data_IF_635844207942
#
_entry.id   IF_635844207942
#
_cell.length_a   1.000
_cell.length_b   1.000
_cell.length_c   1.000
_cell.angle_alpha   90.00
_cell.angle_beta   90.00
_cell.angle_gamma   90.00
#
_symmetry.space_group_name_H-M   'P 1'
#
loop_
_entity.id
_entity.type
_entity.pdbx_description
1 polymer ?
#
# COMPACT_ATOMS: atom_id res chain seq x y z
N UNK A 1 -1.41 -12.91 7.43
CA UNK A 1 -2.24 -13.10 6.03
C UNK A 1 -2.63 -14.43 6.05
N UNK A 2 -3.70 -15.22 5.60
CA UNK A 2 -3.71 -16.98 5.21
C UNK A 2 -2.68 -17.45 3.85
N UNK A 3 -1.69 -18.14 4.26
CA UNK A 3 -0.70 -18.64 3.11
C UNK A 3 -1.09 -19.17 1.86
N UNK A 4 -2.34 -19.56 1.82
CA UNK A 4 -2.84 -20.12 0.10
C UNK A 4 -3.28 -18.88 -0.51
N UNK A 5 -3.76 -18.09 0.33
CA UNK A 5 -4.56 -16.55 -0.51
C UNK A 5 -3.22 -15.36 -1.19
N UNK A 6 -2.13 -15.65 -0.43
CA UNK A 6 -0.75 -14.53 -1.50
C UNK A 6 -0.32 -15.55 -2.56
N UNK A 7 -0.21 -16.78 -2.70
CA UNK A 7 -0.22 -17.79 -3.38
C UNK A 7 -0.79 -18.05 -4.71
N UNK A 8 -2.06 -17.77 -4.35
CA UNK A 8 -3.03 -17.66 -5.20
C UNK A 8 -3.03 -16.22 -6.19
N UNK A 9 -2.69 -15.18 -5.66
CA UNK A 9 -2.69 -14.12 -6.37
C UNK A 9 -1.22 -13.55 -6.63
N UNK A 10 -0.27 -14.35 -6.56
CA UNK A 10 0.53 -14.58 -7.19
C UNK A 10 0.59 -15.20 -8.28
N UNK A 11 0.35 -16.21 -8.31
CA UNK A 11 -0.13 -17.45 -9.73
C UNK A 11 -0.85 -16.67 -10.81
N UNK A 12 -2.36 -15.69 -10.33
CA UNK A 12 -3.05 -14.56 -10.75
C UNK A 12 -2.29 -13.29 -11.02
N UNK A 13 -1.20 -12.96 -10.69
CA UNK A 13 0.09 -11.70 -11.44
C UNK A 13 0.79 -12.57 -12.80
N UNK A 14 1.31 -13.81 -12.45
CA UNK A 14 1.62 -14.53 -13.14
C UNK A 14 0.81 -14.55 -14.83
N UNK A 15 -0.35 -15.01 -14.82
CA UNK A 15 -1.17 -14.47 -15.93
C UNK A 15 -1.80 -13.78 -16.39
N UNK A 16 -2.53 -12.65 -15.28
CA UNK A 16 -3.29 -11.66 -15.62
C UNK A 16 -2.15 -10.51 -15.42
N UNK A 17 -1.05 -10.03 -15.66
CA UNK A 17 -0.27 -9.06 -14.81
C UNK A 17 -0.93 -7.83 -14.68
N UNK A 18 -0.69 -7.49 -13.54
CA UNK A 18 -0.96 -5.62 -13.14
C UNK A 18 -1.26 -4.57 -13.82
N UNK A 19 0.08 -4.33 -15.06
CA UNK A 19 0.62 -3.51 -15.33
C UNK A 19 0.14 -3.90 -16.86
N UNK A 20 -0.97 -2.91 -17.62
CA UNK A 20 -1.43 -2.89 -18.67
C UNK A 20 -0.13 -3.09 -19.90
N UNK A 21 -0.16 -4.23 -20.94
CA UNK A 21 0.63 -4.21 -21.92
C UNK A 21 1.73 -5.67 -21.70
N UNK A 22 2.17 -5.53 -20.31
CA UNK A 22 2.78 -6.80 -19.59
C UNK A 22 2.59 -8.34 -20.34
N UNK A 23 3.18 -8.97 -20.48
CA UNK A 23 3.15 -9.92 -21.23
C UNK A 23 3.21 -11.28 -19.85
N UNK A 24 1.95 -11.42 -20.00
CA UNK A 24 1.58 -12.75 -19.21
C UNK A 24 3.03 -13.96 -19.80
N UNK A 25 3.52 -14.54 -18.11
CA UNK A 25 4.86 -15.44 -18.30
C UNK A 25 4.76 -16.91 -19.11
N UNK A 26 5.11 -17.53 -19.97
CA UNK A 26 4.68 -18.95 -21.01
C UNK A 26 4.43 -19.65 -20.24
N UNK A 27 4.48 -19.94 -19.16
CA UNK A 27 4.56 -20.91 -18.40
C UNK A 27 3.35 -21.78 -17.24
N UNK A 28 2.14 -21.54 -17.24
CA UNK A 28 1.25 -21.73 -16.54
C UNK A 28 0.30 -22.61 -16.93
N UNK A 29 0.30 -23.87 -16.52
CA UNK A 29 -0.64 -25.07 -16.34
C UNK A 29 -1.77 -24.71 -15.62
N UNK A 30 -1.38 -24.93 -14.24
CA UNK A 30 -2.69 -23.84 -13.12
C UNK A 30 -3.21 -23.30 -14.26
N UNK A 31 -3.40 -22.03 -14.97
CA UNK A 31 -3.88 -21.05 -15.43
C UNK A 31 -5.36 -21.72 -16.03
N UNK A 32 -4.58 -22.92 -17.06
CA UNK A 32 -6.35 -23.77 -17.50
C UNK A 32 -7.11 -23.57 -16.58
N UNK A 33 -7.01 -24.19 -15.23
CA UNK A 33 -8.05 -23.82 -14.74
C UNK A 33 -9.40 -22.59 -14.44
N UNK A 34 -8.65 -21.86 -14.61
CA UNK A 34 -8.78 -20.34 -14.94
C UNK A 34 -9.24 -20.13 -15.96
N UNK A 35 -9.15 -20.59 -17.01
CA UNK A 35 -9.67 -20.94 -18.38
C UNK A 35 -11.24 -21.65 -18.37
N UNK A 36 -11.60 -22.59 -17.72
CA UNK A 36 -12.66 -23.28 -17.47
C UNK A 36 -14.03 -21.93 -16.81
N UNK A 37 -13.34 -20.78 -16.67
CA UNK A 37 -14.68 -19.83 -16.29
C UNK A 37 -14.58 -19.29 -17.47
N UNK A 38 -14.14 -19.62 -18.35
CA UNK A 38 -14.27 -18.33 -19.71
C UNK A 38 -15.53 -18.98 -21.15
N UNK A 39 -16.01 -17.86 -21.74
CA UNK A 39 -16.89 -18.68 -22.16
C UNK A 39 -16.23 -19.22 -23.19
N UNK A 40 -17.03 -20.07 -24.11
CA UNK A 40 -16.03 -21.21 -24.67
C UNK A 40 -15.13 -21.70 -24.50
N UNK A 41 -14.50 -21.47 -23.07
CA UNK A 41 -13.17 -22.01 -22.70
C UNK A 41 -12.08 -21.00 -23.37
N UNK A 42 -12.51 -20.05 -24.40
CA UNK A 42 -11.79 -19.20 -24.76
C UNK A 42 -11.94 -18.16 -23.80
N UNK A 43 -10.73 -16.90 -23.28
CA UNK A 43 -11.02 -15.75 -22.84
C UNK A 43 -11.10 -14.73 -24.01
N UNK A 44 -11.77 -14.16 -24.99
CA UNK A 44 -11.06 -13.51 -26.09
C UNK A 44 -11.48 -11.87 -25.19
N UNK A 45 -12.08 -11.45 -24.82
CA UNK A 45 -11.74 -10.61 -24.42
C UNK A 45 -11.17 -10.02 -22.80
N UNK A 46 -10.29 -8.89 -22.44
CA UNK A 46 -10.02 -8.95 -21.09
C UNK A 46 -11.05 -8.71 -20.00
N UNK A 47 -12.32 -8.18 -20.31
CA UNK A 47 -13.38 -8.66 -19.36
C UNK A 47 -13.47 -10.13 -19.23
N UNK A 48 -13.61 -10.90 -20.22
CA UNK A 48 -13.94 -12.66 -20.26
C UNK A 48 -12.80 -13.08 -19.12
N UNK A 49 -11.41 -12.68 -19.29
CA UNK A 49 -10.18 -12.92 -19.00
C UNK A 49 -10.37 -12.80 -16.95
N UNK A 50 -10.83 -10.96 -16.77
CA UNK A 50 -11.22 -10.84 -15.64
C UNK A 50 -12.28 -11.47 -15.08
N UNK A 51 -13.22 -11.83 -15.79
CA UNK A 51 -14.17 -12.82 -14.93
C UNK A 51 -14.02 -14.06 -14.53
N UNK A 52 -12.78 -14.74 -15.15
CA UNK A 52 -12.90 -15.89 -15.07
C UNK A 52 -11.51 -15.93 -13.69
N UNK A 53 -10.88 -15.12 -14.12
CA UNK A 53 -10.01 -14.91 -12.52
C UNK A 53 -10.65 -14.41 -10.93
N UNK A 54 -11.70 -13.43 -11.64
CA UNK A 54 -12.62 -13.10 -10.71
C UNK A 54 -13.02 -14.84 -10.11
N UNK A 55 -13.70 -15.28 -10.76
CA UNK A 55 -14.73 -16.54 -10.42
C UNK A 55 -13.28 -17.74 -9.90
N UNK A 56 -12.35 -17.56 -10.83
CA UNK A 56 -11.28 -18.74 -9.88
C UNK A 56 -10.86 -18.82 -9.06
N UNK A 57 -10.81 -17.24 -8.19
CA UNK A 57 -10.15 -16.48 -6.77
C UNK A 57 -11.56 -17.63 -5.92
N UNK A 58 -12.65 -17.33 -6.37
CA UNK A 58 -13.48 -17.71 -5.52
C UNK A 58 -13.39 -19.20 -5.27
N UNK A 59 -13.26 -19.68 -6.25
CA UNK A 59 -12.99 -21.36 -6.40
C UNK A 59 -12.12 -21.50 -5.18
N UNK A 60 -10.92 -21.00 -5.46
CA UNK A 60 -9.48 -21.45 -4.84
C UNK A 60 -9.64 -21.06 -3.35
N UNK A 61 -10.61 -20.39 -2.77
CA UNK A 61 -11.01 -20.03 -1.67
C UNK A 61 -12.30 -20.51 -0.93
N UNK A 62 -12.88 -21.63 -1.88
CA UNK A 62 -14.30 -21.71 -1.24
C UNK A 62 -14.53 -22.36 0.00
N UNK A 63 -13.57 -23.40 0.60
CA UNK A 63 -13.65 -23.98 1.74
C UNK A 63 -13.81 -22.48 2.81
N UNK A 64 -12.90 -21.74 2.57
CA UNK A 64 -12.58 -20.44 3.36
C UNK A 64 -14.08 -19.41 3.13
N UNK A 65 -14.72 -19.50 2.46
CA UNK A 65 -16.30 -18.93 2.76
C UNK A 65 -17.00 -19.93 3.36
N UNK A 66 -16.90 -21.24 3.31
CA UNK A 66 -17.83 -22.37 3.83
C UNK A 66 -17.82 -22.47 5.41
N UNK A 67 -15.92 -22.32 5.83
CA UNK A 67 -15.91 -22.75 7.30
C UNK A 67 -16.52 -21.11 7.96
N UNK A 68 -16.60 -20.22 7.80
CA UNK A 68 -16.84 -18.93 8.09
C UNK A 68 -18.67 -18.97 9.18
N UNK A 69 -17.81 -19.49 10.31
CA UNK A 69 -19.40 -19.30 10.91
C UNK A 69 -19.91 -18.22 10.98
N UNK A 70 -21.30 -18.36 11.46
CA UNK A 70 -22.06 -16.76 10.94
C UNK A 70 -21.64 -16.16 12.43
N UNK A 71 -20.79 -14.99 12.14
CA UNK A 71 -20.01 -14.10 13.22
C UNK A 71 -20.74 -13.12 12.30
N UNK A 72 -22.12 -12.33 12.09
CA UNK A 72 -22.76 -11.95 11.60
C UNK A 72 -21.82 -10.41 11.10
N UNK A 73 -20.68 -10.39 12.12
CA UNK A 73 -19.97 -8.76 11.81
C UNK A 73 -18.57 -9.01 11.85
N UNK A 74 -18.06 -10.10 10.76
CA UNK A 74 -16.92 -10.39 10.44
C UNK A 74 -16.79 -10.61 9.30
N UNK A 75 -16.26 -9.65 8.51
CA UNK A 75 -16.81 -9.53 7.05
C UNK A 75 -15.21 -10.21 6.71
N UNK A 76 -15.60 -11.23 5.33
CA UNK A 76 -14.19 -11.93 4.97
C UNK A 76 -13.37 -11.13 4.69
N UNK A 77 -11.84 -10.85 5.03
CA UNK A 77 -11.47 -10.32 4.63
C UNK A 77 -10.81 -10.69 2.94
N UNK A 78 -10.70 -12.40 2.88
CA UNK A 78 -10.87 -12.72 1.59
C UNK A 78 -11.46 -12.03 0.29
N UNK A 79 -12.85 -12.24 0.75
CA UNK A 79 -13.55 -11.53 -0.01
C UNK A 79 -13.20 -10.29 -0.40
N UNK A 80 -13.04 -8.99 0.40
CA UNK A 80 -12.86 -7.56 0.55
C UNK A 80 -11.06 -7.40 -0.53
N UNK A 81 -10.21 -8.69 0.03
CA UNK A 81 -9.10 -8.54 -0.98
C UNK A 81 -9.21 -8.41 -2.69
N UNK A 82 -9.96 -9.92 -3.22
CA UNK A 82 -10.63 -10.17 -4.04
C UNK A 82 -11.56 -9.18 -4.94
N UNK A 83 -12.20 -8.14 -4.07
CA UNK A 83 -13.01 -7.29 -4.64
C UNK A 83 -12.01 -5.96 -4.73
N UNK A 84 -11.16 -6.03 -4.04
CA UNK A 84 -10.38 -4.75 -3.98
C UNK A 84 -9.15 -4.92 -5.70
N UNK A 85 -9.20 -6.13 -6.02
CA UNK A 85 -8.12 -6.71 -7.12
C UNK A 85 -9.08 -6.12 -8.10
N UNK A 86 -10.48 -6.78 -8.04
CA UNK A 86 -11.38 -6.81 -8.96
C UNK A 86 -11.30 -5.10 -9.50
N UNK A 87 -11.55 -4.71 -8.47
CA UNK A 87 -11.85 -3.36 -8.85
C UNK A 87 -10.62 -2.25 -9.36
N UNK A 88 -9.50 -2.67 -9.04
CA UNK A 88 -8.22 -2.44 -9.69
C UNK A 88 -8.56 -2.80 -11.01
N UNK A 89 -8.34 -3.78 -11.37
CA UNK A 89 -8.32 -4.58 -12.79
C UNK A 89 -9.33 -3.67 -13.83
N UNK A 90 -10.92 -3.47 -13.25
CA UNK A 90 -12.46 -2.76 -13.98
C UNK A 90 -11.77 -1.52 -14.48
N UNK A 91 -11.18 -0.67 -12.73
CA UNK A 91 -10.69 0.57 -13.23
C UNK A 91 -9.64 0.81 -14.12
N UNK A 92 -9.15 -0.32 -14.67
CA UNK A 92 -8.17 0.33 -15.79
C UNK A 92 -9.05 -0.16 -17.22
N UNK A 93 -10.15 -0.61 -17.62
CA UNK A 93 -10.99 -1.38 -18.71
C UNK A 93 -11.40 0.79 -18.96
N UNK A 94 -10.69 1.09 -20.33
CA UNK A 94 -11.32 2.16 -20.80
C UNK A 94 -12.75 2.06 -21.91
N UNK A 95 -13.12 0.54 -22.35
CA UNK A 95 -13.98 0.69 -23.15
C UNK A 95 -15.22 -0.06 -22.88
N UNK A 96 -14.85 0.18 -21.37
CA UNK A 96 -16.64 0.03 -20.68
C UNK A 96 -16.13 0.13 -19.43
N UNK A 97 -17.25 1.07 -18.80
CA UNK A 97 -16.53 1.78 -17.46
C UNK A 97 -18.20 1.27 -16.47
N UNK A 98 -17.45 0.76 -15.56
CA UNK A 98 -18.36 0.31 -14.08
C UNK A 98 -18.09 1.12 -13.17
N UNK A 99 -19.68 2.07 -12.55
CA UNK A 99 -18.81 2.32 -11.72
C UNK A 99 -19.11 2.02 -9.49
N UNK A 100 -20.12 0.41 -9.93
CA UNK A 100 -19.90 -0.31 -8.74
C UNK A 100 -19.43 -1.47 -9.07
N UNK A 101 -19.21 -2.32 -8.26
CA UNK A 101 -18.33 -4.13 -8.35
C UNK A 101 -19.60 -4.25 -9.06
N UNK A 102 -21.22 -4.39 -8.17
CA UNK A 102 -22.66 -4.46 -8.62
C UNK A 102 -22.60 -4.47 -10.13
N UNK A 103 -22.25 -3.18 -10.57
CA UNK A 103 -22.75 -3.47 -11.99
C UNK A 103 -22.26 -4.46 -13.08
N UNK A 104 -20.84 -4.02 -12.80
CA UNK A 104 -20.39 -5.58 -13.41
C UNK A 104 -20.63 -6.74 -13.10
N UNK A 105 -20.94 -7.44 -12.04
CA UNK A 105 -21.53 -8.37 -11.27
C UNK A 105 -22.98 -8.85 -12.05
N UNK A 106 -23.98 -8.04 -11.82
CA UNK A 106 -25.18 -7.69 -12.95
C UNK A 106 -25.27 -8.12 -14.44
N UNK A 107 -23.82 -7.35 -15.03
CA UNK A 107 -24.37 -7.51 -16.81
C UNK A 107 -23.55 -8.46 -16.49
N UNK A 108 -21.86 -8.69 -16.14
CA UNK A 108 -21.12 -9.99 -16.78
C UNK A 108 -21.23 -11.30 -16.20
N UNK A 109 -21.32 -11.34 -15.09
CA UNK A 109 -21.74 -12.74 -14.35
C UNK A 109 -22.51 -12.84 -14.00
N UNK A 110 -23.96 -12.64 -13.68
CA UNK A 110 -25.38 -12.61 -13.04
C UNK A 110 -26.14 -13.15 -14.54
N UNK A 111 -25.85 -14.05 -15.44
CA UNK A 111 -26.24 -14.30 -16.74
C UNK A 111 -26.62 -15.84 -16.96
N UNK A 112 -27.00 -16.22 -17.78
CA UNK A 112 -27.73 -17.61 -18.12
C UNK A 112 -26.28 -18.26 -18.74
N UNK A 113 -25.19 -17.48 -19.20
CA UNK A 113 -24.08 -18.18 -20.07
C UNK A 113 -22.99 -18.87 -18.78
N UNK A 114 -22.54 -17.74 -17.94
CA UNK A 114 -21.85 -17.62 -16.62
C UNK A 114 -22.71 -18.95 -15.65
N UNK A 115 -23.83 -18.90 -15.73
CA UNK A 115 -24.85 -20.10 -14.79
C UNK A 115 -24.44 -21.34 -15.07
N UNK A 116 -24.32 -21.75 -16.46
CA UNK A 116 -23.45 -22.78 -16.88
C UNK A 116 -22.00 -22.53 -17.07
N UNK A 117 -21.24 -22.06 -17.21
CA UNK A 117 -19.60 -22.21 -16.93
C UNK A 117 -19.20 -22.72 -15.62
N UNK A 118 -20.15 -21.62 -14.66
CA UNK A 118 -20.07 -22.00 -13.31
C UNK A 118 -19.99 -23.58 -12.94
N UNK A 119 -21.46 -23.76 -13.37
CA UNK A 119 -22.06 -25.20 -13.02
C UNK A 119 -20.64 -26.78 -13.44
N UNK A 120 -20.33 -26.31 -14.67
CA UNK A 120 -19.37 -26.84 -15.30
C UNK A 120 -17.94 -27.00 -15.13
N UNK A 121 -17.63 -26.10 -14.14
CA UNK A 121 -16.54 -25.91 -13.56
C UNK A 121 -16.25 -27.21 -12.09
N UNK A 122 -16.99 -27.35 -11.71
CA UNK A 122 -17.17 -28.79 -10.84
C UNK A 122 -16.30 -28.54 -9.44
N UNK A 123 -16.09 -27.33 -8.85
CA UNK A 123 -14.95 -27.49 -7.83
C UNK A 123 -15.56 -26.65 -6.75
N UNK A 124 -16.38 -25.76 -6.59
CA UNK A 124 -17.49 -25.29 -5.85
C UNK A 124 -18.08 -25.02 -6.25
N UNK A 125 -19.65 -25.53 -5.68
CA UNK A 125 -20.41 -26.02 -6.61
C UNK A 125 -21.66 -24.47 -5.96
N UNK A 126 -21.25 -23.68 -4.97
CA UNK A 126 -22.00 -22.96 -4.61
C UNK A 126 -21.01 -21.34 -4.45
N UNK A 127 -20.74 -20.91 -5.78
CA UNK A 127 -19.61 -19.90 -5.72
C UNK A 127 -20.32 -18.57 -6.11
N UNK A 128 -21.40 -18.77 -6.74
CA UNK A 128 -22.86 -17.95 -6.30
C UNK A 128 -23.69 -17.25 -5.78
N UNK A 129 -23.95 -18.34 -4.68
CA UNK A 129 -24.77 -18.09 -3.58
C UNK A 129 -23.81 -17.79 -2.63
N UNK A 130 -22.13 -18.12 -2.73
CA UNK A 130 -20.96 -17.23 -1.90
C UNK A 130 -21.25 -15.79 -1.99
N UNK A 131 -21.19 -15.52 -3.27
CA UNK A 131 -20.56 -13.74 -4.02
C UNK A 131 -22.39 -13.21 -3.54
N UNK A 132 -23.61 -14.15 -3.68
CA UNK A 132 -24.89 -13.11 -3.65
C UNK A 132 -25.26 -13.05 -2.08
N UNK A 133 -24.68 -13.97 -1.13
CA UNK A 133 -25.07 -13.58 0.08
C UNK A 133 -24.17 -12.75 0.60
N UNK A 134 -22.94 -12.11 -0.09
CA UNK A 134 -21.96 -10.64 0.49
C UNK A 134 -22.28 -9.76 -0.38
N UNK A 135 -23.57 -9.62 -1.38
CA UNK A 135 -24.23 -8.39 -2.12
C UNK A 135 -23.82 -7.13 -1.89
N UNK A 136 -24.12 -7.17 -0.60
CA UNK A 136 -23.54 -5.76 0.17
C UNK A 136 -22.14 -5.23 0.19
N UNK A 137 -21.48 -6.14 0.16
CA UNK A 137 -19.75 -6.08 -0.49
C UNK A 137 -19.24 -5.81 -1.72
N UNK A 138 -20.53 -5.77 -2.72
CA UNK A 138 -20.48 -5.56 -4.25
C UNK A 138 -20.94 -4.15 -4.43
N UNK A 139 -21.46 -3.83 -3.41
CA UNK A 139 -22.11 -2.33 -3.86
C UNK A 139 -21.25 -1.53 -3.34
N UNK A 140 -20.33 -1.37 -3.84
CA UNK A 140 -18.97 -0.63 -3.23
C UNK A 140 -17.91 0.13 -4.36
N UNK A 141 -17.82 1.41 -4.58
CA UNK A 141 -17.21 1.95 -5.85
C UNK A 141 -16.11 1.38 -6.39
N UNK A 142 -16.02 1.31 -7.59
CA UNK A 142 -14.38 0.71 -8.37
C UNK A 142 -13.33 1.37 -8.02
N UNK A 143 -13.47 2.88 -7.96
CA UNK A 143 -12.38 3.90 -8.34
C UNK A 143 -11.91 3.79 -6.57
N UNK A 144 -13.11 4.11 -5.78
CA UNK A 144 -12.37 3.99 -4.45
C UNK A 144 -11.61 2.61 -4.08
N UNK A 145 -12.13 1.58 -4.30
CA UNK A 145 -11.69 0.30 -3.77
C UNK A 145 -9.97 -0.12 -4.30
N UNK A 146 -10.56 0.08 -5.56
CA UNK A 146 -9.07 0.07 -6.65
C UNK A 146 -7.78 0.60 -5.45
N UNK A 147 -7.83 1.70 -4.97
CA UNK A 147 -6.80 2.09 -3.90
C UNK A 147 -6.19 1.34 -2.35
N UNK A 148 -6.84 0.02 -2.51
CA UNK A 148 -6.28 -0.77 -1.54
C UNK A 148 -5.56 -1.98 -2.29
N UNK A 149 -5.74 -2.01 -3.43
CA UNK A 149 -5.16 -3.00 -3.94
C UNK A 149 -3.23 -3.10 -4.09
N UNK A 150 -3.08 -1.99 -4.42
CA UNK A 150 -1.60 -1.48 -4.18
C UNK A 150 -0.59 -1.87 -2.75
N UNK A 151 -1.83 -1.73 -1.47
CA UNK A 151 -1.06 -1.63 0.16
C UNK A 151 -0.93 -3.60 0.19
N UNK A 152 -2.27 -3.89 -0.61
CA UNK A 152 -2.73 -5.62 -0.60
C UNK A 152 -1.29 -6.45 -1.37
N UNK A 153 -1.47 -5.67 -2.49
CA UNK A 153 0.05 -6.44 -3.18
C UNK A 153 1.46 -6.28 -2.60
N UNK A 154 1.73 -5.05 -2.11
CA UNK A 154 2.72 -4.96 -1.12
C UNK A 154 2.83 -5.63 0.08
N UNK A 155 2.07 -5.92 0.92
CA UNK A 155 1.86 -6.92 1.75
C UNK A 155 1.94 -8.58 1.41
N UNK A 156 1.30 -8.66 0.39
CA UNK A 156 1.33 -10.47 -0.03
C UNK A 156 3.78 -10.32 -0.43
N UNK A 157 3.88 -9.41 -0.95
CA UNK A 157 5.22 -9.26 -1.57
C UNK A 157 5.94 -9.71 0.00
N UNK A 158 5.62 -8.87 0.54
CA UNK A 158 6.58 -8.67 2.25
C UNK A 158 6.36 -10.61 2.72
N UNK A 159 5.03 -10.88 2.79
CA UNK A 159 4.80 -12.58 3.26
C UNK A 159 5.47 -13.16 1.98
N UNK A 160 5.58 -13.22 0.65
CA UNK A 160 6.39 -13.99 0.20
C UNK A 160 7.87 -14.02 0.47
N UNK A 161 8.50 -12.73 0.70
CA UNK A 161 9.36 -12.80 1.20
C UNK A 161 10.07 -13.46 2.45
N UNK A 162 9.63 -13.06 3.48
CA UNK A 162 9.31 -14.10 4.75
C UNK A 162 8.59 -15.43 4.62
N UNK A 163 8.35 -16.20 3.76
CA UNK A 163 8.04 -17.36 3.44
C UNK A 163 9.42 -17.85 2.65
N UNK A 164 9.91 -17.35 2.03
CA UNK A 164 11.03 -17.75 0.98
C UNK A 164 12.59 -17.38 2.01
N UNK A 165 12.13 -16.93 3.61
CA UNK A 165 13.32 -17.07 4.43
C UNK A 165 14.40 -15.44 4.01
N UNK A 166 13.63 -14.66 2.69
CA UNK A 166 14.39 -13.55 1.99
C UNK A 166 14.15 -12.05 2.82
N UNK A 167 15.32 -12.16 3.74
CA UNK A 167 15.11 -10.67 4.64
C UNK A 167 15.97 -9.63 4.11
N UNK A 168 16.04 -9.02 3.04
CA UNK A 168 16.55 -8.27 2.36
C UNK A 168 16.00 -6.83 2.77
N UNK A 169 17.25 -5.74 2.19
CA UNK A 169 16.58 -4.32 2.00
C UNK A 169 15.26 -4.50 1.36
N UNK A 170 14.57 -5.57 0.63
CA UNK A 170 13.36 -5.55 -0.54
C UNK A 170 12.63 -5.34 0.86
N UNK A 171 12.49 -6.31 1.73
CA UNK A 171 11.61 -6.76 2.64
C UNK A 171 11.10 -5.34 2.93
N UNK A 172 12.18 -4.61 3.85
CA UNK A 172 12.02 -3.10 4.25
C UNK A 172 11.76 -1.86 3.14
N UNK A 173 12.03 -2.01 2.34
CA UNK A 173 11.46 -0.88 1.77
C UNK A 173 10.26 -1.26 1.48
N UNK A 174 9.25 -2.30 1.11
CA UNK A 174 8.43 -2.52 0.50
C UNK A 174 7.30 -2.38 1.93
N UNK A 175 7.96 -2.27 3.45
CA UNK A 175 7.10 -2.07 4.52
C UNK A 175 6.88 -0.70 4.40
N UNK A 176 7.99 0.02 3.57
CA UNK A 176 8.27 1.38 4.00
C UNK A 176 6.99 2.27 3.19
N UNK A 177 6.88 1.63 2.18
CA UNK A 177 5.94 1.86 0.89
C UNK A 177 4.48 1.68 1.00
N UNK A 178 4.74 0.48 2.23
CA UNK A 178 3.41 -0.23 2.36
C UNK A 178 2.65 0.93 3.35
N UNK A 179 3.48 1.30 4.38
CA UNK A 179 3.62 1.96 5.84
C UNK A 179 2.87 3.69 4.85
N UNK A 180 3.69 3.85 4.43
CA UNK A 180 2.76 5.15 3.36
C UNK A 180 1.56 5.28 2.53
N UNK A 181 1.26 4.35 1.92
CA UNK A 181 -0.11 3.85 0.99
C UNK A 181 -1.16 3.60 2.05
N UNK A 182 -0.92 3.35 3.12
CA UNK A 182 -1.65 2.86 4.57
C UNK A 182 -2.35 3.79 5.45
N UNK A 183 -1.27 4.65 5.47
CA UNK A 183 -1.19 5.64 6.50
C UNK A 183 -2.17 6.70 5.72
N UNK A 184 -2.22 6.93 3.96
CA UNK A 184 -2.83 7.94 3.12
C UNK A 184 -4.41 7.13 3.46
N UNK A 185 -4.27 6.01 3.28
CA UNK A 185 -5.87 5.37 3.38
C UNK A 185 -6.57 5.31 4.56
N UNK A 186 -5.48 5.04 5.81
CA UNK A 186 -5.59 5.58 6.71
C UNK A 186 -6.84 6.63 7.41
N UNK A 187 -6.37 7.81 7.03
CA UNK A 187 -6.55 9.21 7.58
C UNK A 187 -7.89 9.30 6.85
N UNK A 188 -8.53 8.68 5.70
CA UNK A 188 -9.48 9.23 4.43
C UNK A 188 -10.52 8.07 4.47
N UNK A 189 -10.27 6.93 5.26
CA UNK A 189 -11.21 5.77 5.21
C UNK A 189 -11.04 4.70 6.33
N UNK A 190 -10.66 5.09 7.07
CA UNK A 190 -10.90 4.66 8.32
C UNK A 190 -12.10 5.48 9.19
N UNK A 191 -13.30 4.80 8.88
CA UNK A 191 -14.15 5.45 9.12
C UNK A 191 -15.47 4.07 9.89
N UNK A 192 -15.79 4.38 10.85
CA UNK A 192 -16.88 3.21 11.62
C UNK A 192 -17.79 2.81 11.38
N UNK A 193 -17.69 1.19 10.92
CA UNK A 193 -18.44 0.62 9.94
C UNK A 193 -19.11 0.87 8.78
N UNK A 194 -17.68 1.38 8.26
CA UNK A 194 -17.98 1.40 6.64
C UNK A 194 -16.93 0.20 5.91
N UNK A 195 -17.28 -0.38 4.82
CA UNK A 195 -16.50 -1.30 4.02
C UNK A 195 -14.97 -1.17 3.85
N UNK A 196 -14.43 0.09 3.57
CA UNK A 196 -13.36 0.65 3.37
C UNK A 196 -12.75 0.43 4.56
N UNK A 197 -13.39 0.82 6.24
CA UNK A 197 -12.49 0.23 7.59
C UNK A 197 -12.27 -0.80 7.24
N UNK A 198 -13.15 -1.53 7.01
CA UNK A 198 -12.98 -3.09 6.79
C UNK A 198 -11.99 -3.77 6.55
N UNK A 199 -11.64 -2.88 5.18
CA UNK A 199 -10.68 -3.50 4.41
C UNK A 199 -9.52 -3.45 5.40
N UNK A 200 -9.28 -2.17 5.73
CA UNK A 200 -8.06 -0.80 6.33
C UNK A 200 -7.89 -2.16 7.82
N UNK A 201 -8.81 -2.64 8.34
CA UNK A 201 -8.44 -3.39 9.41
C UNK A 201 -7.86 -4.77 9.33
N UNK A 202 -8.13 -5.65 8.26
CA UNK A 202 -7.77 -6.47 7.29
C UNK A 202 -6.61 -6.86 6.88
N UNK A 203 -6.00 -5.41 6.47
CA UNK A 203 -4.59 -4.83 6.12
C UNK A 203 -3.52 -4.84 7.38
N UNK A 204 -4.23 -3.89 8.31
CA UNK A 204 -3.87 -3.88 9.42
C UNK A 204 -3.50 -5.18 10.94
N UNK A 205 -4.19 -5.79 10.24
CA UNK A 205 -4.18 -7.26 11.27
C UNK A 205 -3.36 -8.25 10.08
N UNK A 206 -3.29 -8.14 9.45
CA UNK A 206 -2.37 -8.81 8.55
C UNK A 206 -0.68 -8.85 8.51
N UNK A 207 -0.52 -7.41 8.71
CA UNK A 207 0.39 -6.67 8.47
C UNK A 207 1.34 -6.56 10.15
N UNK A 208 0.44 -6.89 11.00
CA UNK A 208 0.36 -6.89 12.08
C UNK A 208 1.07 -8.41 13.10
N UNK A 209 0.48 -9.54 12.25
CA UNK A 209 0.95 -10.72 12.00
C UNK A 209 1.90 -10.60 11.50
N UNK A 210 2.65 -10.19 10.05
CA UNK A 210 3.84 -10.60 9.58
C UNK A 210 5.11 -9.70 10.23
N UNK A 211 4.78 -8.59 10.92
CA UNK A 211 5.27 -7.99 11.78
C UNK A 211 6.01 -8.82 12.63
N UNK A 212 5.26 -9.26 13.74
CA UNK A 212 5.23 -10.43 14.69
C UNK A 212 6.33 -11.58 14.51
N UNK A 213 5.51 -11.80 12.72
CA UNK A 213 6.77 -13.42 12.42
C UNK A 213 8.17 -13.15 12.17
N UNK A 214 8.63 -11.58 11.44
CA UNK A 214 9.22 -11.14 11.76
C UNK A 214 10.55 -10.75 13.02
N UNK A 215 9.63 -9.87 13.96
CA UNK A 215 10.27 -9.73 15.10
C UNK A 215 11.08 -10.80 16.12
N UNK A 216 10.05 -12.13 15.94
CA UNK A 216 10.13 -13.50 16.10
C UNK A 216 11.82 -14.20 15.77
N UNK A 217 12.21 -14.17 14.74
CA UNK A 217 13.27 -14.83 14.29
C UNK A 217 14.17 -14.66 15.04
N UNK A 218 14.66 -15.86 15.23
CA UNK A 218 15.96 -15.85 15.96
C UNK A 218 17.67 -15.51 15.20
N UNK A 219 17.25 -15.59 14.40
CA UNK A 219 18.73 -15.20 13.54
C UNK A 219 17.87 -13.67 12.55
N UNK A 220 18.85 -12.78 12.90
CA UNK A 220 18.62 -11.32 12.46
C UNK A 220 16.90 -11.15 12.72
N UNK A 221 16.68 -10.55 13.54
CA UNK A 221 15.41 -9.76 13.83
C UNK A 221 14.85 -9.05 12.78
N UNK A 222 13.57 -8.28 12.52
CA UNK A 222 13.45 -7.50 11.85
C UNK A 222 12.29 -6.59 12.07
N UNK A 223 12.96 -5.63 12.72
CA UNK A 223 11.56 -4.32 13.42
C UNK A 223 10.95 -3.64 11.87
N UNK A 224 9.59 -4.12 11.82
CA UNK A 224 8.61 -3.58 10.51
C UNK A 224 8.74 -2.12 11.38
N UNK A 225 7.82 -1.67 10.74
CA UNK A 225 7.84 0.11 11.29
C UNK A 225 5.83 0.10 11.91
N UNK A 226 5.63 1.06 12.65
CA UNK A 226 4.23 0.65 13.31
C UNK A 226 3.15 1.42 12.78
N UNK A 227 1.87 0.71 12.07
CA UNK A 227 1.12 1.53 11.38
C UNK A 227 0.01 2.26 12.09
N UNK A 228 -0.46 3.48 11.36
CA UNK A 228 -1.40 4.50 12.33
C UNK A 228 -2.40 3.28 12.86
N UNK A 229 -3.30 4.01 13.95
CA UNK A 229 -4.34 3.20 14.05
C UNK A 229 -5.50 4.24 14.33
N UNK A 230 -5.33 5.61 14.38
CA UNK A 230 -6.47 6.89 14.31
C UNK A 230 -7.39 6.65 13.64
N UNK A 231 -8.65 7.45 14.12
CA UNK A 231 -9.55 7.79 12.74
C UNK A 231 -9.25 8.29 11.46
N UNK A 232 -9.67 8.45 10.83
CA UNK A 232 -9.74 9.06 9.33
C UNK A 232 -10.36 10.89 10.24
N UNK A 233 -9.35 11.40 9.40
CA UNK A 233 -9.33 13.04 9.73
C UNK A 233 -9.72 13.85 8.58
N UNK A 234 -8.85 13.47 7.39
CA UNK A 234 -9.23 14.01 6.06
C UNK A 234 -10.31 14.02 5.35
N UNK A 235 -11.43 12.89 5.80
CA UNK A 235 -12.71 13.14 5.16
C UNK A 235 -13.13 14.05 5.92
N UNK A 236 -13.27 14.50 7.15
CA UNK A 236 -13.92 15.24 7.94
C UNK A 236 -13.34 16.88 7.55
N UNK A 237 -12.77 16.84 6.74
CA UNK A 237 -12.24 18.29 6.43
C UNK A 237 -12.64 18.46 5.04
N UNK A 238 -12.53 17.21 4.01
CA UNK A 238 -13.24 17.40 2.72
C UNK A 238 -15.34 17.65 3.07
N UNK A 239 -15.65 17.69 3.67
CA UNK A 239 -17.49 17.61 4.29
C UNK A 239 -17.44 18.60 4.71
N UNK A 240 -16.33 19.65 5.62
CA UNK A 240 -16.30 20.76 6.19
C UNK A 240 -15.39 21.79 5.02
N UNK A 241 -16.75 22.75 4.83
CA UNK A 241 -16.12 23.76 3.90
C UNK A 241 -14.57 24.62 4.03
N UNK A 242 -14.07 23.92 5.09
CA UNK A 242 -12.59 24.84 5.18
C UNK A 242 -11.62 23.98 4.12
N UNK A 243 -11.56 25.00 3.20
CA UNK A 243 -10.36 24.87 2.31
C UNK A 243 -9.19 25.30 3.02
N UNK A 244 -8.57 23.75 3.32
CA UNK A 244 -7.13 23.99 4.35
C UNK A 244 -6.69 23.74 2.57
N UNK A 245 -5.76 24.50 2.41
CA UNK A 245 -4.71 25.01 1.46
C UNK A 245 -3.87 23.64 2.00
N UNK A 246 -3.35 22.46 1.63
CA UNK A 246 -2.45 21.82 1.17
C UNK A 246 -0.97 22.83 1.29
N UNK A 247 -0.52 23.06 1.92
CA UNK A 247 0.55 23.84 2.15
C UNK A 247 1.29 22.98 0.78
N UNK A 248 1.89 23.65 -0.17
CA UNK A 248 2.79 22.58 -1.40
C UNK A 248 4.25 22.73 -0.87
N UNK A 249 4.62 21.45 -1.26
CA UNK A 249 6.19 21.01 -0.46
C UNK A 249 6.66 22.08 -0.86
N UNK A 250 6.87 23.24 -1.57
CA UNK A 250 7.69 24.49 -2.20
C UNK A 250 7.68 25.50 -0.89
N UNK A 251 6.80 25.14 0.23
CA UNK A 251 6.71 26.23 1.63
C UNK A 251 8.17 25.46 2.76
N UNK A 252 7.90 23.78 2.63
CA UNK A 252 9.11 23.48 3.68
C UNK A 252 10.51 24.11 2.74
N UNK A 253 10.57 23.90 1.42
CA UNK A 253 11.92 24.48 1.02
C UNK A 253 11.66 26.20 1.16
N UNK A 254 11.39 27.08 1.55
CA UNK A 254 11.37 28.32 1.67
C UNK A 254 11.76 28.17 3.00
N UNK A 255 11.39 27.52 4.11
CA UNK A 255 11.24 27.55 5.39
C UNK A 255 12.82 27.04 5.91
N UNK A 256 13.63 26.03 5.09
CA UNK A 256 14.66 25.85 4.98
C UNK A 256 15.48 26.62 4.51
N UNK A 257 15.63 27.34 3.61
CA UNK A 257 16.46 28.28 2.61
C UNK A 257 16.37 29.88 4.34
N UNK A 258 15.31 29.90 4.49
CA UNK A 258 15.39 31.06 5.91
C UNK A 258 16.30 30.00 6.95
N UNK A 259 15.91 29.31 7.66
CA UNK A 259 16.64 28.39 8.56
C UNK A 259 18.39 28.48 8.26
N UNK A 260 18.49 27.88 6.58
CA UNK A 260 20.11 28.22 6.86
C UNK A 260 20.47 29.21 6.42
N UNK A 261 19.86 30.39 5.87
CA UNK A 261 20.23 31.69 6.01
C UNK A 261 20.36 32.40 7.89
N UNK A 262 19.86 31.66 8.10
CA UNK A 262 19.90 32.72 9.38
C UNK A 262 21.21 31.40 10.28
N UNK A 263 21.31 30.31 10.04
CA UNK A 263 22.72 29.40 10.59
C UNK A 263 23.75 30.33 9.89
N UNK A 264 23.73 30.59 8.90
CA UNK A 264 25.01 31.29 7.97
C UNK A 264 25.16 32.82 8.43
N UNK A 265 24.25 33.58 8.95
CA UNK A 265 24.15 34.50 9.24
C UNK A 265 24.98 34.60 10.69
N UNK A 266 24.65 34.01 11.42
CA UNK A 266 25.30 33.52 12.93
C UNK A 266 26.60 33.10 12.76
N UNK A 267 26.89 32.18 11.83
CA UNK A 267 28.48 31.20 12.00
C UNK A 267 29.00 32.73 11.50
N UNK A 268 28.51 33.51 10.38
CA UNK A 268 29.83 34.64 9.58
C UNK A 268 29.99 35.01 10.96
N UNK A 269 29.04 35.50 11.68
CA UNK A 269 29.35 36.70 12.58
C UNK A 269 30.29 36.25 14.16
N UNK A 270 30.44 35.09 14.36
CA UNK A 270 31.11 34.32 14.93
C UNK A 270 32.40 34.11 14.70
N UNK A 271 32.87 33.83 12.92
CA UNK A 271 34.15 33.78 12.68
C UNK A 271 34.50 34.59 12.56
N UNK A 272 34.02 36.50 12.22
CA UNK A 272 34.51 37.54 12.17
C UNK A 272 34.80 37.94 13.74
N UNK A 273 33.98 37.55 14.94
CA UNK A 273 34.31 37.93 16.20
C UNK A 273 35.60 37.35 16.60
N UNK A 274 36.02 35.97 16.09
CA UNK A 274 37.36 34.96 16.55
C UNK A 274 38.31 35.84 15.66
N UNK A 275 38.26 36.01 14.62
CA UNK A 275 39.60 36.62 13.99
C UNK A 275 39.93 38.27 14.22
N UNK A 276 38.70 38.91 14.33
CA UNK A 276 39.28 40.46 15.16
C UNK A 276 39.62 40.31 17.17
N UNK A 277 39.54 39.09 17.19
CA UNK A 277 40.01 38.46 19.05
C UNK A 277 41.62 38.42 18.32
N UNK A 278 41.56 36.97 17.53
CA UNK A 278 43.62 37.05 17.02
C UNK A 278 44.37 38.12 16.56
N UNK A 279 43.71 39.18 15.86
CA UNK A 279 44.08 40.83 15.88
C UNK A 279 44.50 41.07 16.82
N UNK A 280 43.82 41.26 17.65
CA UNK A 280 43.96 42.29 18.98
C UNK A 280 44.72 41.97 19.87
N UNK A 281 44.77 40.16 19.60
CA UNK A 281 45.71 39.34 20.53
C UNK A 281 47.30 40.07 20.26
N UNK A 282 47.45 39.98 18.50
CA UNK A 282 48.34 40.24 18.04
C UNK A 282 49.28 41.70 18.55
N UNK A 283 48.07 41.93 17.84
CA UNK A 283 48.72 43.87 18.32
C UNK A 283 49.32 43.76 19.79
N UNK A 284 48.32 43.09 20.59
CA UNK A 284 48.76 43.74 21.86
C UNK A 284 49.89 42.72 22.64
N UNK A 285 51.02 41.32 21.47
CA UNK A 285 52.01 40.84 21.68
C UNK A 285 52.91 41.92 21.10
N UNK A 286 52.78 42.88 19.76
CA UNK A 286 53.73 43.28 19.16
C UNK A 286 54.05 44.55 20.25
N UNK A 287 53.30 45.11 20.73
CA UNK A 287 53.60 46.56 21.61
C UNK A 287 54.22 46.14 22.78
N UNK A 288 53.88 45.09 23.77
CA UNK A 288 54.58 44.45 24.46
C UNK A 288 56.20 44.77 24.22
N UNK A 289 56.35 43.40 22.76
CA UNK A 289 57.62 43.27 22.48
C UNK A 289 58.75 44.51 22.48
N UNK A 290 57.75 45.65 21.52
CA UNK A 290 58.56 46.84 21.60
C UNK A 290 58.78 47.68 22.62
N UNK A 291 57.86 47.86 24.36
CA UNK A 291 58.50 48.29 25.23
C UNK A 291 59.69 47.44 25.89
N UNK A 292 59.68 45.87 25.94
CA UNK A 292 60.95 45.59 25.94
C UNK A 292 62.24 46.04 25.60
N UNK A 293 61.96 46.34 24.14
CA UNK A 293 63.34 46.49 23.56
C UNK A 293 63.86 48.56 23.74
N UNK A 294 62.81 48.85 24.13
CA UNK A 294 62.93 50.59 24.43
C UNK A 294 63.44 50.41 25.90
N UNK A 295 63.20 49.21 26.84
CA UNK A 295 64.06 49.75 28.17
C UNK A 295 65.10 48.86 28.14
N UNK A 296 65.77 48.24 26.78
CA UNK A 296 67.26 47.58 27.20
C UNK A 296 68.23 48.57 26.43
N UNK A 297 67.94 49.72 26.27
CA UNK A 297 68.50 51.17 26.04
C UNK A 297 69.35 52.12 26.47
N UNK A 298 68.91 51.92 28.02
CA UNK A 298 69.23 53.03 29.00
C UNK A 298 70.23 52.61 30.03
N UNK A 299 71.22 52.07 29.57
CA UNK A 299 72.73 51.86 30.12
C UNK A 299 73.73 52.81 29.63
#
# INVERSE_FOLDING_TARGET
MDDDLYENFELLRMYLPDNLGETPSKFFNDFNSANNYCPNKYCGTNLNKITAVFLWLFEKNCSKFQNTNSDENNTNAIFLYIISWLSYKLNQITDHSFTKVNDFYTEYVNNQEYDKIIQDANKCTNIKEIINKNSDLLNINIQEMSKFYEPFKLLCSMYDNATRNVYDNTLSDNAIHFLNKYTDLNDYYNIEDTIYSKILYALLTDYNKLKTKCAKRTTDPIQLPTLPTGRATKKFLRHSSIKISVIPMTFIFFGLLIYLGIVYKASKTQFKNQKNKEENISLIYDLKSSDYFRNSNND
#
